data_IF_943791742700
#
_entry.id   IF_943791742700
#
_cell.length_a   1.000
_cell.length_b   1.000
_cell.length_c   1.000
_cell.angle_alpha   90.00
_cell.angle_beta   90.00
_cell.angle_gamma   90.00
#
_symmetry.space_group_name_H-M   'P 1'
#
loop_
_entity.id
_entity.type
_entity.pdbx_description
1 polymer ?
#
# COMPACT_ATOMS: atom_id res chain seq x y z
N UNK A 1 61.55 -15.46 3.46
CA UNK A 1 60.77 -14.28 3.87
C UNK A 1 60.60 -13.69 2.40
N UNK A 2 58.86 -13.83 2.72
CA UNK A 2 57.82 -13.94 1.65
C UNK A 2 57.97 -12.75 1.39
N UNK A 3 58.34 -12.33 -0.12
CA UNK A 3 57.09 -11.20 -0.51
C UNK A 3 56.05 -11.20 -1.29
N UNK A 4 54.79 -10.55 -0.42
CA UNK A 4 53.47 -10.61 -0.74
C UNK A 4 53.44 -9.62 -1.71
N UNK A 5 53.20 -9.56 -3.53
CA UNK A 5 52.84 -8.86 -4.24
C UNK A 5 51.15 -8.49 -4.33
N UNK A 6 51.41 -6.83 -3.72
CA UNK A 6 50.33 -6.29 -3.51
C UNK A 6 49.34 -5.79 -5.09
N UNK A 7 48.04 -6.32 -5.58
CA UNK A 7 47.80 -5.72 -6.89
C UNK A 7 46.88 -4.52 -6.36
N UNK A 8 47.00 -3.57 -7.06
CA UNK A 8 46.37 -2.43 -6.63
C UNK A 8 45.70 -2.30 -7.64
N UNK A 9 43.88 -2.81 -7.29
CA UNK A 9 42.87 -2.49 -8.73
C UNK A 9 42.58 -1.19 -8.68
N UNK A 10 43.18 -0.55 -9.30
CA UNK A 10 42.87 0.66 -10.35
C UNK A 10 41.57 1.10 -10.77
N UNK A 11 40.61 1.12 -10.13
CA UNK A 11 38.85 1.27 -10.63
C UNK A 11 39.28 2.70 -11.29
N UNK A 12 39.58 2.56 -12.43
CA UNK A 12 39.00 3.76 -13.62
C UNK A 12 37.84 4.13 -13.78
N UNK A 13 37.21 4.84 -13.10
CA UNK A 13 35.95 5.87 -13.23
C UNK A 13 35.82 6.97 -14.51
N UNK A 14 35.32 5.63 -15.27
CA UNK A 14 34.96 6.73 -16.67
C UNK A 14 34.10 6.92 -16.59
N UNK A 15 33.44 8.66 -16.50
CA UNK A 15 32.57 8.83 -16.68
C UNK A 15 32.27 9.12 -18.13
N UNK A 16 31.32 7.50 -18.19
CA UNK A 16 30.67 7.33 -19.36
C UNK A 16 29.25 8.67 -19.29
N UNK A 17 28.77 9.09 -20.43
CA UNK A 17 28.15 9.87 -20.30
C UNK A 17 26.81 9.04 -20.66
N UNK A 18 25.87 9.14 -19.70
CA UNK A 18 24.73 8.00 -19.80
C UNK A 18 24.07 8.55 -21.18
N UNK A 19 23.42 7.89 -22.46
CA UNK A 19 22.94 8.52 -23.19
C UNK A 19 21.61 8.29 -22.86
N UNK A 20 20.39 9.20 -23.17
CA UNK A 20 19.15 9.49 -22.80
C UNK A 20 18.55 9.00 -24.00
N UNK A 21 19.19 7.94 -24.95
CA UNK A 21 18.45 7.43 -26.23
C UNK A 21 19.20 6.33 -26.63
N UNK A 22 18.24 5.76 -27.53
CA UNK A 22 18.87 4.55 -28.28
C UNK A 22 17.71 4.44 -29.68
N UNK A 23 18.75 4.45 -30.77
CA UNK A 23 17.75 4.05 -32.05
C UNK A 23 17.15 2.84 -32.64
N UNK A 24 16.75 2.81 -33.41
CA UNK A 24 16.51 1.72 -33.94
C UNK A 24 17.47 0.37 -34.45
N UNK A 25 17.63 -0.50 -34.24
CA UNK A 25 18.56 -1.97 -34.30
C UNK A 25 18.91 -1.95 -33.07
N UNK A 26 18.56 -1.24 -32.09
CA UNK A 26 19.25 -1.40 -30.54
C UNK A 26 18.20 -2.87 -29.96
N UNK A 27 19.42 -3.57 -29.41
CA UNK A 27 19.17 -4.74 -28.78
C UNK A 27 20.14 -4.81 -27.63
N UNK A 28 19.82 -5.17 -26.27
CA UNK A 28 19.95 -6.04 -24.93
C UNK A 28 19.22 -6.76 -24.71
N UNK A 29 19.87 -8.49 -24.28
CA UNK A 29 19.72 -9.04 -23.72
C UNK A 29 20.56 -9.48 -22.31
N UNK A 30 19.26 -9.50 -21.67
CA UNK A 30 19.69 -10.05 -19.94
C UNK A 30 19.22 -11.45 -19.99
N UNK A 31 20.61 -12.30 -18.88
CA UNK A 31 20.16 -13.68 -19.10
C UNK A 31 19.07 -14.04 -17.70
N UNK A 32 18.34 -15.18 -18.27
CA UNK A 32 17.74 -15.08 -16.67
C UNK A 32 18.17 -16.65 -16.38
N UNK A 33 18.03 -16.88 -14.67
CA UNK A 33 18.69 -17.68 -14.03
C UNK A 33 17.69 -19.17 -14.76
N UNK A 34 18.50 -19.79 -14.66
CA UNK A 34 17.36 -21.67 -14.62
C UNK A 34 17.08 -22.11 -13.82
N UNK A 35 17.53 -22.00 -12.44
CA UNK A 35 17.24 -22.04 -10.99
C UNK A 35 16.25 -20.96 -10.05
N UNK A 36 14.66 -21.58 -10.03
CA UNK A 36 14.45 -20.13 -9.69
C UNK A 36 14.71 -19.81 -8.46
N UNK A 37 15.03 -18.46 -7.96
CA UNK A 37 15.87 -18.05 -6.68
C UNK A 37 14.45 -16.78 -6.32
N UNK A 38 13.95 -17.01 -4.68
CA UNK A 38 12.88 -16.10 -4.58
C UNK A 38 13.88 -14.61 -4.00
N UNK A 39 13.18 -13.53 -4.65
CA UNK A 39 13.64 -12.25 -4.50
C UNK A 39 14.85 -12.03 -5.60
N UNK A 40 14.89 -13.09 -6.30
CA UNK A 40 16.20 -12.20 -7.63
C UNK A 40 15.64 -11.00 -8.25
N UNK A 41 16.23 -10.20 -8.71
CA UNK A 41 16.44 -8.86 -10.02
C UNK A 41 17.30 -9.22 -10.29
N UNK A 42 17.51 -9.23 -11.41
CA UNK A 42 18.38 -9.10 -12.60
C UNK A 42 18.03 -7.55 -12.78
N UNK A 43 18.89 -6.02 -13.46
CA UNK A 43 18.65 -5.57 -13.88
C UNK A 43 20.00 -4.84 -14.96
N UNK A 44 19.36 -4.45 -16.14
CA UNK A 44 20.86 -4.04 -17.16
C UNK A 44 20.30 -2.31 -17.81
N UNK A 45 20.69 -1.28 -17.28
CA UNK A 45 20.72 -0.34 -17.30
C UNK A 45 20.88 0.81 -18.89
N UNK A 46 20.15 0.97 -19.44
CA UNK A 46 20.01 1.47 -20.90
C UNK A 46 19.90 2.77 -20.93
N UNK A 47 19.52 3.45 -20.13
CA UNK A 47 19.50 5.17 -20.59
C UNK A 47 19.01 6.06 -19.09
N UNK A 48 19.38 7.04 -19.40
CA UNK A 48 19.12 7.90 -17.80
C UNK A 48 19.21 9.10 -18.18
N UNK A 49 18.27 10.48 -18.18
CA UNK A 49 18.01 11.66 -17.92
C UNK A 49 19.30 12.84 -17.47
N UNK A 50 19.30 13.40 -18.52
CA UNK A 50 20.42 14.40 -18.41
C UNK A 50 19.42 15.35 -16.98
N UNK A 51 19.60 14.87 -15.98
CA UNK A 51 19.15 15.72 -14.75
C UNK A 51 20.33 15.39 -13.52
N UNK A 52 20.22 16.53 -12.62
CA UNK A 52 20.44 16.21 -11.13
C UNK A 52 19.87 15.11 -10.38
N UNK A 53 20.47 14.51 -9.63
CA UNK A 53 19.59 13.49 -9.02
C UNK A 53 18.99 14.05 -7.65
N UNK A 54 17.42 13.30 -7.90
CA UNK A 54 17.35 12.29 -8.56
C UNK A 54 16.88 11.81 -9.90
N UNK A 55 17.46 11.30 -10.76
CA UNK A 55 17.50 11.21 -11.96
C UNK A 55 16.45 10.02 -12.92
N UNK A 56 15.88 10.41 -13.81
CA UNK A 56 15.32 9.07 -14.65
C UNK A 56 16.58 8.30 -14.89
N UNK A 57 15.93 6.68 -14.70
CA UNK A 57 16.89 5.40 -15.05
C UNK A 57 15.72 5.01 -16.13
N UNK A 58 16.13 4.25 -17.44
CA UNK A 58 15.25 3.11 -17.36
C UNK A 58 16.54 1.86 -17.79
N UNK A 59 15.41 1.02 -17.21
CA UNK A 59 16.03 -0.22 -16.88
C UNK A 59 15.30 -1.57 -17.85
N UNK A 60 16.00 -2.48 -18.52
CA UNK A 60 15.56 -4.04 -18.46
C UNK A 60 15.72 -4.72 -17.22
N UNK A 61 14.69 -5.26 -17.09
CA UNK A 61 14.19 -6.12 -15.70
C UNK A 61 13.98 -7.43 -15.73
N UNK A 62 14.67 -8.23 -15.06
CA UNK A 62 14.05 -9.72 -14.57
C UNK A 62 13.96 -9.74 -13.07
N UNK A 63 12.83 -10.30 -12.77
CA UNK A 63 12.33 -10.05 -11.66
C UNK A 63 11.31 -11.43 -11.29
N UNK A 64 12.03 -12.10 -10.22
CA UNK A 64 11.41 -13.36 -9.19
C UNK A 64 9.80 -12.77 -9.11
N UNK A 65 8.96 -13.50 -9.55
CA UNK A 65 7.76 -13.18 -9.30
C UNK A 65 6.16 -14.61 -9.44
N UNK A 66 5.82 -15.10 -8.26
CA UNK A 66 5.11 -15.91 -8.38
C UNK A 66 5.13 -17.19 -9.02
N UNK A 67 6.57 -17.69 -8.42
CA UNK A 67 7.80 -18.99 -9.01
C UNK A 67 7.92 -19.12 -10.47
N UNK A 68 7.98 -17.90 -10.60
CA UNK A 68 8.51 -17.71 -12.29
C UNK A 68 9.38 -16.17 -12.12
N UNK A 69 10.39 -15.99 -13.34
CA UNK A 69 10.36 -15.03 -13.81
C UNK A 69 10.18 -13.95 -14.89
N UNK A 70 9.88 -12.78 -14.22
CA UNK A 70 9.07 -11.56 -15.14
C UNK A 70 9.72 -10.52 -15.75
N UNK A 71 9.91 -10.83 -17.32
CA UNK A 71 10.69 -9.65 -18.03
C UNK A 71 10.01 -8.19 -18.39
N UNK A 72 10.51 -7.47 -18.03
CA UNK A 72 9.70 -5.50 -17.82
C UNK A 72 10.69 -4.49 -18.24
N UNK A 73 10.58 -3.97 -19.24
CA UNK A 73 10.88 -2.52 -18.98
C UNK A 73 10.33 -1.90 -18.26
N UNK A 74 11.51 -0.81 -17.65
CA UNK A 74 10.70 -0.10 -15.98
C UNK A 74 11.73 1.17 -16.43
N UNK A 75 11.17 2.45 -15.92
CA UNK A 75 11.36 3.55 -15.35
C UNK A 75 11.43 3.62 -13.69
N UNK A 76 12.85 4.45 -13.76
CA UNK A 76 12.95 4.38 -12.10
C UNK A 76 13.07 6.28 -12.04
N UNK A 77 12.79 6.64 -10.70
CA UNK A 77 13.18 7.90 -10.21
C UNK A 77 14.11 7.88 -9.42
N UNK A 78 15.72 8.03 -9.05
CA UNK A 78 16.31 7.26 -7.85
C UNK A 78 15.86 5.75 -7.87
N UNK A 79 15.15 5.72 -6.51
CA UNK A 79 15.19 3.66 -6.54
C UNK A 79 13.80 3.61 -6.56
N UNK A 80 13.02 4.49 -6.91
CA UNK A 80 11.47 4.23 -6.72
C UNK A 80 11.02 3.80 -8.14
N UNK A 81 10.51 2.82 -7.95
CA UNK A 81 10.20 2.27 -9.89
C UNK A 81 8.77 2.88 -10.25
N UNK A 82 8.56 3.78 -11.42
CA UNK A 82 7.68 4.67 -11.55
C UNK A 82 6.36 4.56 -12.40
N UNK A 83 7.43 3.40 -13.34
CA UNK A 83 6.59 2.90 -14.48
C UNK A 83 7.18 1.39 -14.77
N UNK A 84 6.22 0.48 -15.74
CA UNK A 84 6.92 -0.84 -15.84
C UNK A 84 5.87 -1.67 -16.55
N UNK A 85 6.70 -2.32 -18.01
CA UNK A 85 6.06 -2.26 -19.03
C UNK A 85 5.21 -3.89 -18.53
N UNK A 86 5.32 -4.19 -17.51
CA UNK A 86 4.15 -5.73 -17.16
C UNK A 86 3.53 -5.28 -16.21
N UNK A 87 2.86 -3.73 -15.62
CA UNK A 87 2.31 -3.80 -15.14
C UNK A 87 0.86 -4.38 -15.09
N UNK A 88 0.28 -4.55 -16.20
CA UNK A 88 -1.23 -5.01 -16.01
C UNK A 88 -1.30 -6.70 -16.52
N UNK A 89 -0.09 -6.96 -17.34
CA UNK A 89 -0.01 -8.38 -17.81
C UNK A 89 1.54 -8.32 -17.79
N UNK A 90 2.47 -9.77 -16.83
CA UNK A 90 3.39 -10.10 -16.66
C UNK A 90 3.90 -10.73 -17.44
N UNK A 91 5.43 -10.62 -18.05
CA UNK A 91 5.39 -11.44 -19.46
C UNK A 91 6.79 -12.35 -18.77
N UNK A 92 6.04 -13.43 -18.35
CA UNK A 92 6.95 -14.75 -18.16
C UNK A 92 8.34 -15.11 -19.10
N UNK A 93 9.03 -15.20 -18.50
CA UNK A 93 10.08 -15.40 -19.26
C UNK A 93 11.10 -17.08 -18.64
N UNK A 94 12.10 -17.54 -19.65
CA UNK A 94 13.41 -18.23 -19.00
C UNK A 94 14.56 -18.35 -19.95
N UNK A 95 15.24 -18.62 -19.65
CA UNK A 95 16.61 -18.46 -20.48
C UNK A 95 17.24 -16.85 -20.76
N UNK A 96 16.03 -16.62 -21.51
CA UNK A 96 16.83 -15.05 -21.57
C UNK A 96 15.68 -13.80 -21.87
N UNK A 97 15.51 -12.72 -21.49
CA UNK A 97 14.64 -11.41 -21.35
C UNK A 97 15.61 -10.59 -22.99
N UNK A 98 14.93 -10.17 -23.53
CA UNK A 98 15.43 -9.36 -24.72
C UNK A 98 14.77 -7.90 -24.88
N UNK A 99 14.95 -7.34 -24.67
CA UNK A 99 14.59 -5.73 -25.59
C UNK A 99 15.08 -5.41 -26.79
N UNK A 100 14.12 -4.95 -27.57
CA UNK A 100 14.39 -4.98 -28.96
C UNK A 100 13.93 -4.07 -29.75
N UNK A 101 14.77 -2.68 -30.05
CA UNK A 101 13.80 -1.56 -31.06
C UNK A 101 14.21 -1.94 -32.50
N UNK A 102 13.39 -2.73 -33.35
CA UNK A 102 13.19 -3.17 -34.49
C UNK A 102 13.39 -1.83 -35.78
N UNK A 103 14.12 -2.48 -36.33
CA UNK A 103 14.46 -1.67 -37.86
C UNK A 103 13.10 -0.98 -38.27
N UNK A 104 12.03 -1.83 -38.42
CA UNK A 104 10.85 -0.99 -38.35
C UNK A 104 10.17 0.02 -37.62
N UNK A 105 10.56 0.35 -36.59
CA UNK A 105 10.44 1.28 -35.30
C UNK A 105 9.32 0.60 -34.18
N UNK A 106 9.10 -0.84 -33.71
CA UNK A 106 8.49 -1.47 -32.76
C UNK A 106 9.32 -2.02 -32.06
N UNK A 107 9.09 -1.56 -30.60
CA UNK A 107 9.85 -1.70 -29.53
C UNK A 107 9.23 -2.95 -28.67
N UNK A 108 10.00 -4.13 -28.19
CA UNK A 108 9.20 -5.05 -28.08
C UNK A 108 10.10 -6.03 -26.95
N UNK A 109 9.52 -6.77 -26.00
CA UNK A 109 9.83 -7.99 -24.92
C UNK A 109 10.21 -8.93 -25.52
N UNK A 110 11.12 -9.88 -25.59
CA UNK A 110 11.25 -11.29 -26.10
C UNK A 110 12.12 -12.16 -25.29
N UNK A 111 11.52 -13.43 -25.43
CA UNK A 111 11.90 -14.35 -24.47
C UNK A 111 12.16 -15.66 -25.53
N UNK A 112 13.15 -16.53 -25.30
CA UNK A 112 13.40 -17.88 -26.21
C UNK A 112 12.39 -17.95 -27.79
N UNK A 113 12.99 -18.28 -28.42
CA UNK A 113 12.08 -18.85 -29.39
C UNK A 113 11.29 -17.61 -30.14
N UNK A 114 12.33 -16.36 -30.37
CA UNK A 114 11.20 -15.34 -30.61
C UNK A 114 10.09 -14.66 -29.94
N UNK A 115 9.73 -15.15 -28.71
CA UNK A 115 8.49 -15.03 -28.00
C UNK A 115 8.17 -13.72 -27.16
N UNK A 116 7.17 -12.97 -28.36
CA UNK A 116 7.11 -12.02 -27.56
C UNK A 116 6.04 -11.53 -26.49
N UNK A 117 6.48 -11.18 -25.37
CA UNK A 117 5.08 -11.05 -24.36
C UNK A 117 4.94 -9.32 -23.97
N UNK A 118 5.59 -8.36 -24.70
CA UNK A 118 4.83 -7.03 -24.62
C UNK A 118 5.71 -6.20 -25.73
N UNK A 119 5.06 -5.75 -26.19
CA UNK A 119 5.33 -4.62 -27.84
C UNK A 119 4.45 -3.15 -27.45
N UNK A 120 5.07 -1.93 -28.38
CA UNK A 120 4.63 -0.90 -28.50
C UNK A 120 3.44 -1.02 -29.74
N UNK A 121 3.62 -1.61 -29.99
CA UNK A 121 2.90 -1.86 -31.83
C UNK A 121 2.82 -0.66 -32.76
N UNK A 122 4.62 -0.13 -32.58
CA UNK A 122 4.68 0.70 -33.23
C UNK A 122 5.68 0.51 -35.03
N UNK A 123 5.29 -0.32 -35.29
CA UNK A 123 6.14 -0.92 -36.60
C UNK A 123 5.48 -0.48 -37.66
N UNK A 124 6.38 0.33 -38.45
CA UNK A 124 5.81 0.97 -39.79
C UNK A 124 5.18 2.59 -39.56
N UNK A 125 5.42 2.88 -37.98
CA UNK A 125 5.08 4.20 -37.88
C UNK A 125 6.35 5.33 -37.90
N UNK A 126 6.85 4.93 -37.95
CA UNK A 126 8.71 6.02 -39.07
C UNK A 126 9.24 6.50 -37.27
N UNK A 127 9.31 5.05 -36.36
CA UNK A 127 9.93 5.48 -35.13
C UNK A 127 11.60 5.24 -35.56
N UNK A 128 12.57 6.30 -35.13
CA UNK A 128 13.54 6.25 -35.08
C UNK A 128 14.07 5.65 -33.90
N UNK A 129 13.77 6.27 -32.54
CA UNK A 129 14.50 6.28 -31.60
C UNK A 129 13.58 6.39 -30.34
N UNK A 130 14.39 5.42 -28.93
CA UNK A 130 13.46 5.57 -27.65
C UNK A 130 13.84 6.52 -26.83
N UNK A 131 13.71 7.26 -26.03
CA UNK A 131 14.18 8.54 -25.43
C UNK A 131 13.14 8.48 -23.71
N UNK A 132 14.48 8.77 -23.02
CA UNK A 132 13.72 9.21 -21.92
C UNK A 132 13.91 11.11 -21.70
N UNK A 133 13.01 11.36 -21.53
CA UNK A 133 12.30 12.73 -20.82
C UNK A 133 12.78 13.05 -19.77
N UNK A 134 13.18 14.34 -19.61
CA UNK A 134 13.30 14.70 -17.89
C UNK A 134 12.33 14.67 -17.33
N UNK A 135 11.05 14.56 -17.79
CA UNK A 135 9.82 14.20 -16.85
C UNK A 135 9.70 13.24 -16.65
N UNK A 136 10.56 11.98 -17.01
CA UNK A 136 10.72 10.62 -16.79
C UNK A 136 9.28 10.03 -18.02
N UNK A 137 8.99 10.84 -18.89
CA UNK A 137 8.16 10.30 -20.12
C UNK A 137 8.96 9.18 -21.30
N UNK A 138 9.11 8.44 -21.50
CA UNK A 138 9.40 7.48 -22.29
C UNK A 138 8.71 6.87 -23.70
N UNK A 139 9.31 7.91 -24.10
CA UNK A 139 8.75 8.04 -25.64
C UNK A 139 9.44 7.32 -26.95
N UNK A 140 8.66 6.72 -27.82
CA UNK A 140 9.31 6.64 -29.20
C UNK A 140 8.38 7.38 -30.19
N UNK A 141 10.00 7.97 -30.95
CA UNK A 141 9.59 9.55 -31.63
C UNK A 141 10.29 9.22 -33.29
N UNK A 142 9.71 9.68 -33.68
CA UNK A 142 10.65 10.07 -35.71
C UNK A 142 11.74 10.85 -35.60
N UNK A 143 12.12 10.99 -36.89
CA UNK A 143 13.06 11.83 -37.11
C UNK A 143 12.90 13.47 -36.74
N UNK A 144 11.37 13.87 -37.01
CA UNK A 144 11.15 15.15 -36.55
C UNK A 144 10.67 15.53 -34.90
N UNK A 145 11.68 14.34 -34.03
CA UNK A 145 10.85 14.36 -32.60
C UNK A 145 9.51 14.80 -32.64
N UNK A 146 8.38 13.70 -33.52
CA UNK A 146 7.11 13.88 -32.98
C UNK A 146 6.62 12.76 -32.53
N UNK A 147 5.93 12.56 -31.41
CA UNK A 147 5.75 11.14 -30.42
C UNK A 147 4.93 10.45 -30.99
N UNK A 148 5.46 9.08 -31.27
CA UNK A 148 4.55 7.93 -31.62
C UNK A 148 3.64 6.95 -30.41
N UNK A 149 4.60 7.05 -29.43
CA UNK A 149 4.74 6.50 -28.26
C UNK A 149 5.17 6.61 -27.40
N UNK A 150 4.40 6.86 -26.08
CA UNK A 150 4.49 7.68 -24.71
C UNK A 150 4.13 6.76 -23.46
N UNK A 151 5.19 6.60 -22.21
CA UNK A 151 5.05 5.93 -21.70
C UNK A 151 3.74 6.37 -20.66
N UNK A 152 3.31 7.48 -20.77
CA UNK A 152 2.39 8.65 -20.00
C UNK A 152 1.24 7.84 -20.25
N UNK A 153 0.45 7.84 -21.34
CA UNK A 153 -0.56 7.50 -21.26
C UNK A 153 -0.91 5.46 -21.17
N UNK A 154 0.01 5.25 -20.80
CA UNK A 154 0.32 3.94 -20.02
C UNK A 154 0.23 3.76 -18.45
N UNK A 155 -0.44 4.31 -17.34
CA UNK A 155 -0.15 4.46 -15.98
C UNK A 155 -0.13 3.23 -15.56
N UNK A 156 0.78 3.13 -14.34
CA UNK A 156 0.73 1.85 -13.39
C UNK A 156 -0.27 2.58 -11.88
N UNK A 157 0.25 2.17 -10.90
CA UNK A 157 0.56 2.66 -9.45
C UNK A 157 1.01 4.20 -8.92
N UNK A 158 1.96 4.92 -10.18
CA UNK A 158 2.44 6.19 -9.85
C UNK A 158 2.13 6.97 -11.31
N UNK A 159 1.59 8.53 -10.57
CA UNK A 159 1.37 9.43 -11.66
C UNK A 159 2.54 10.45 -11.40
N UNK A 160 3.41 10.55 -12.56
CA UNK A 160 4.88 11.56 -12.52
C UNK A 160 4.49 13.28 -12.60
N UNK A 161 5.25 13.94 -12.19
CA UNK A 161 5.11 15.44 -12.75
C UNK A 161 5.13 15.70 -13.98
N UNK A 162 4.02 16.11 -14.11
CA UNK A 162 4.16 16.80 -15.82
C UNK A 162 2.96 15.54 -16.64
N UNK A 163 2.74 14.96 -16.13
CA UNK A 163 1.58 13.54 -16.79
C UNK A 163 0.20 14.75 -16.63
N UNK A 164 -0.37 13.99 -17.09
CA UNK A 164 -2.30 14.59 -17.02
C UNK A 164 -2.76 13.57 -17.19
N UNK A 165 -3.60 13.24 -16.35
CA UNK A 165 -4.44 11.80 -15.94
C UNK A 165 -5.86 12.43 -16.31
N UNK A 166 -6.91 12.19 -17.29
CA UNK A 166 -7.90 12.53 -17.84
C UNK A 166 -9.63 11.55 -16.51
N UNK A 167 -10.51 12.39 -16.41
CA UNK A 167 -11.39 11.20 -15.98
C UNK A 167 -11.29 10.13 -16.94
N UNK A 168 -12.19 8.98 -16.12
CA UNK A 168 -11.49 7.31 -16.14
C UNK A 168 -10.40 6.92 -16.66
N UNK A 169 -9.12 7.55 -16.14
CA UNK A 169 -7.81 7.41 -16.07
C UNK A 169 -7.98 6.52 -14.52
N UNK A 170 -7.00 5.38 -14.33
CA UNK A 170 -7.47 4.79 -13.01
C UNK A 170 -5.59 3.97 -12.79
N UNK A 171 -5.61 4.67 -11.56
CA UNK A 171 -3.73 3.94 -11.47
C UNK A 171 -4.01 2.64 -10.63
N UNK A 172 -3.28 1.66 -11.12
CA UNK A 172 -4.06 0.49 -9.73
C UNK A 172 -2.56 -0.23 -9.33
N UNK A 173 -3.00 -0.76 -8.06
CA UNK A 173 -1.68 -1.34 -7.26
C UNK A 173 -1.78 -2.94 -7.26
N UNK A 174 -0.95 -3.73 -7.15
CA UNK A 174 -1.25 -5.45 -6.93
C UNK A 174 -0.53 -5.65 -6.29
N UNK A 175 -0.93 -5.84 -4.95
CA UNK A 175 -0.34 -6.46 -3.76
C UNK A 175 0.50 -7.98 -3.64
N UNK A 176 1.63 -8.27 -3.85
CA UNK A 176 2.05 -9.61 -3.83
C UNK A 176 1.40 -10.45 -3.36
N UNK A 177 0.99 -11.75 -3.82
CA UNK A 177 0.26 -12.70 -3.04
C UNK A 177 -1.27 -12.48 -2.79
N UNK A 178 -2.26 -11.41 -3.31
CA UNK A 178 -3.33 -11.09 -3.38
C UNK A 178 -4.45 -11.64 -4.84
N UNK A 179 -5.27 -12.26 -4.36
CA UNK A 179 -6.37 -11.89 -5.27
C UNK A 179 -7.55 -10.62 -5.48
N UNK A 180 -6.73 -9.48 -4.55
CA UNK A 180 -7.49 -8.28 -4.79
C UNK A 180 -6.41 -7.11 -4.69
N UNK A 181 -6.73 -5.98 -5.94
CA UNK A 181 -5.66 -5.04 -5.47
C UNK A 181 -6.69 -3.86 -5.69
N UNK A 182 -5.98 -2.56 -5.26
CA UNK A 182 -6.28 -1.43 -5.24
C UNK A 182 -6.07 -0.34 -6.54
N UNK A 183 -7.50 0.49 -6.30
CA UNK A 183 -7.26 1.41 -8.01
C UNK A 183 -7.97 3.09 -6.63
N UNK A 184 -6.87 3.79 -7.61
CA UNK A 184 -7.11 5.55 -7.77
C UNK A 184 -8.26 5.63 -8.77
N UNK A 185 -9.26 6.05 -8.93
CA UNK A 185 -10.14 6.39 -10.10
C UNK A 185 -10.69 7.56 -9.76
N UNK A 186 -10.48 8.50 -11.13
CA UNK A 186 -10.67 9.52 -11.61
C UNK A 186 -12.27 9.90 -11.62
N UNK A 187 -13.47 10.20 -11.51
CA UNK A 187 -14.69 10.37 -11.73
C UNK A 187 -14.93 11.96 -11.98
N UNK A 188 -16.27 12.01 -12.92
CA UNK A 188 -16.35 13.29 -13.01
C UNK A 188 -16.88 14.28 -11.40
N UNK A 189 -17.53 13.49 -10.61
CA UNK A 189 -17.90 14.04 -9.76
C UNK A 189 -16.87 14.09 -7.99
N UNK A 190 -15.54 12.91 -8.57
CA UNK A 190 -15.07 12.64 -7.29
C UNK A 190 -13.86 12.21 -7.65
N UNK A 191 -12.50 11.82 -7.26
CA UNK A 191 -11.46 11.07 -6.86
C UNK A 191 -11.97 10.29 -5.99
N UNK A 192 -11.62 8.98 -6.13
CA UNK A 192 -11.85 7.56 -5.10
C UNK A 192 -10.82 6.79 -4.98
N UNK A 193 -10.69 6.29 -3.66
CA UNK A 193 -9.67 4.89 -3.58
C UNK A 193 -10.63 3.79 -3.46
N UNK A 194 -10.36 2.64 -3.97
CA UNK A 194 -11.09 1.12 -4.34
C UNK A 194 -10.13 -0.19 -4.41
N UNK A 195 -10.56 -0.84 -3.26
CA UNK A 195 -10.49 -2.26 -2.75
C UNK A 195 -11.19 -2.60 -3.67
N UNK A 196 -10.56 -3.67 -4.99
CA UNK A 196 -11.37 -4.64 -5.63
C UNK A 196 -10.92 -5.76 -5.50
N UNK A 197 -11.66 -6.78 -4.98
CA UNK A 197 -11.94 -8.48 -4.50
C UNK A 197 -12.24 -9.15 -5.79
N UNK A 198 -12.28 -9.98 -6.81
CA UNK A 198 -13.64 -10.79 -7.03
C UNK A 198 -14.54 -9.87 -8.11
N UNK A 199 -15.91 -9.70 -7.67
CA UNK A 199 -16.62 -9.16 -8.33
C UNK A 199 -17.30 -7.62 -7.39
N UNK A 200 -16.45 -7.58 -6.22
CA UNK A 200 -16.81 -6.69 -5.48
C UNK A 200 -15.93 -5.65 -5.58
N UNK A 201 -16.60 -4.61 -5.60
CA UNK A 201 -15.30 -2.94 -5.44
C UNK A 201 -15.98 -2.11 -4.28
N UNK A 202 -14.91 -1.91 -3.63
CA UNK A 202 -15.14 -1.15 -2.10
C UNK A 202 -14.60 -0.03 -2.31
N UNK A 203 -15.12 1.20 -2.25
CA UNK A 203 -14.69 2.71 -1.85
C UNK A 203 -13.94 2.45 -0.47
N UNK A 204 -12.74 3.07 -0.18
CA UNK A 204 -12.40 3.49 1.25
C UNK A 204 -11.74 4.75 1.26
N UNK A 205 -12.01 5.75 0.40
CA UNK A 205 -11.69 6.90 0.75
C UNK A 205 -12.25 7.95 -0.78
N UNK A 206 -12.33 9.25 -0.15
CA UNK A 206 -13.05 9.78 -1.55
C UNK A 206 -12.50 11.84 -0.73
N UNK A 207 -12.79 12.28 -2.08
CA UNK A 207 -11.91 13.77 -2.47
C UNK A 207 -13.03 13.94 -4.23
N UNK A 208 -14.36 14.61 -2.75
CA UNK A 208 -14.87 15.37 -3.81
C UNK A 208 -14.91 17.10 -3.72
N UNK A 209 -15.05 17.67 -5.23
CA UNK A 209 -14.51 19.20 -5.49
C UNK A 209 -15.81 19.74 -4.89
N UNK A 210 -15.96 21.01 -4.15
CA UNK A 210 -16.76 21.75 -3.74
C UNK A 210 -17.56 22.26 -4.59
N UNK A 211 -18.87 22.68 -4.42
CA UNK A 211 -20.45 23.06 -5.28
C UNK A 211 -19.98 21.61 -6.53
N UNK A 212 -19.95 20.71 -6.27
CA UNK A 212 -20.13 19.36 -6.99
C UNK A 212 -19.73 19.64 -8.39
N UNK A 213 -18.75 20.80 -8.47
CA UNK A 213 -17.89 20.85 -10.16
C UNK A 213 -17.42 19.84 -10.73
N UNK A 214 -17.23 19.35 -12.09
CA UNK A 214 -17.18 18.47 -12.68
C UNK A 214 -15.09 18.43 -13.18
N UNK A 215 -15.05 17.51 -12.59
CA UNK A 215 -13.19 16.85 -12.90
C UNK A 215 -13.30 16.61 -14.89
N UNK A 216 -12.23 17.30 -15.14
CA UNK A 216 -11.86 16.34 -16.42
C UNK A 216 -10.17 16.17 -16.06
N UNK A 217 -9.77 16.81 -15.87
CA UNK A 217 -8.48 16.09 -15.42
C UNK A 217 -7.90 16.23 -14.08
N UNK A 218 -6.57 15.49 -14.00
CA UNK A 218 -6.00 15.97 -12.39
C UNK A 218 -4.51 16.46 -13.18
N UNK A 219 -3.46 17.14 -12.32
CA UNK A 219 -2.54 17.33 -12.74
C UNK A 219 -1.42 17.45 -10.88
N UNK A 220 -0.30 16.88 -11.14
CA UNK A 220 0.60 17.08 -9.69
C UNK A 220 1.22 18.38 -10.49
N UNK A 221 1.09 19.64 -8.89
CA UNK A 221 1.33 21.27 -9.20
C UNK A 221 2.19 21.24 -7.86
N UNK A 222 2.59 22.55 -7.68
CA UNK A 222 4.16 22.32 -6.74
C UNK A 222 3.28 22.20 -5.32
N UNK A 223 1.68 22.62 -4.76
CA UNK A 223 1.41 22.37 -3.62
C UNK A 223 0.80 21.47 -3.34
N UNK A 224 0.09 20.36 -4.26
CA UNK A 224 -0.80 19.40 -4.43
C UNK A 224 -0.82 19.08 -5.46
N UNK A 225 -2.07 18.02 -5.61
CA UNK A 225 -2.86 17.37 -6.66
C UNK A 225 -3.61 18.99 -6.90
N UNK A 226 -3.72 19.11 -7.82
CA UNK A 226 -4.80 19.76 -8.72
C UNK A 226 -5.59 19.38 -9.73
N UNK A 227 -7.22 19.33 -9.22
CA UNK A 227 -8.38 19.34 -9.95
C UNK A 227 -8.85 20.22 -11.06
N UNK A 228 -9.23 20.36 -12.21
CA UNK A 228 -9.36 20.61 -13.39
C UNK A 228 -10.66 20.81 -14.15
N UNK A 229 -11.07 21.96 -14.05
CA UNK A 229 -12.48 21.72 -15.51
C UNK A 229 -12.07 21.71 -16.82
N UNK A 230 -13.30 21.33 -17.79
CA UNK A 230 -13.13 21.82 -19.10
C UNK A 230 -12.70 22.53 -19.59
N UNK A 231 -12.63 23.79 -18.97
CA UNK A 231 -12.23 25.67 -19.35
C UNK A 231 -10.67 25.24 -18.56
N UNK A 232 -10.26 24.19 -18.73
CA UNK A 232 -8.67 24.33 -17.77
C UNK A 232 -8.36 25.58 -16.44
N UNK A 233 -9.66 25.45 -15.97
CA UNK A 233 -9.68 26.43 -14.32
C UNK A 233 -9.88 24.99 -13.17
N UNK A 234 -8.65 25.33 -12.63
CA UNK A 234 -8.33 24.55 -11.22
C UNK A 234 -9.31 24.80 -10.46
N UNK A 235 -10.10 23.58 -9.69
CA UNK A 235 -11.67 23.72 -9.04
C UNK A 235 -11.14 23.16 -7.92
N UNK A 236 -10.26 22.24 -7.52
CA UNK A 236 -10.16 21.94 -6.03
C UNK A 236 -8.51 21.67 -6.20
N UNK A 237 -8.20 21.47 -4.79
CA UNK A 237 -6.57 21.06 -4.89
C UNK A 237 -7.03 20.11 -3.40
N UNK A 238 -5.94 19.20 -3.53
CA UNK A 238 -5.45 17.94 -2.45
C UNK A 238 -4.10 18.43 -2.18
N UNK A 239 -4.17 19.47 -1.05
CA UNK A 239 -2.91 20.49 -0.39
C UNK A 239 -2.01 19.15 -0.06
N UNK A 240 -0.73 19.33 -0.34
CA UNK A 240 0.61 19.01 0.69
C UNK A 240 1.04 20.18 1.47
N UNK A 241 1.14 19.32 2.83
CA UNK A 241 1.47 19.91 3.64
C UNK A 241 3.04 20.39 4.00
N UNK A 242 3.89 20.15 2.92
CA UNK A 242 4.99 20.61 2.65
C UNK A 242 5.24 21.47 1.32
N UNK A 243 6.59 22.63 1.19
CA UNK A 243 6.49 23.37 0.11
C UNK A 243 7.14 22.88 -0.59
N UNK A 244 7.76 21.84 -0.16
CA UNK A 244 8.82 21.44 -1.35
C UNK A 244 8.38 20.90 -3.14
N UNK A 245 8.96 20.92 -3.89
CA UNK A 245 8.36 20.30 -5.19
C UNK A 245 8.10 18.66 -5.09
N UNK A 246 6.98 18.70 -5.00
CA UNK A 246 6.32 17.39 -5.92
C UNK A 246 7.20 16.40 -6.34
N UNK A 247 7.13 15.31 -7.14
CA UNK A 247 8.10 14.99 -7.66
C UNK A 247 7.30 13.92 -8.09
N UNK A 248 6.20 12.98 -8.13
CA UNK A 248 5.23 12.34 -8.14
C UNK A 248 3.94 11.61 -6.87
N UNK A 249 2.97 11.04 -7.45
CA UNK A 249 1.80 10.49 -6.49
C UNK A 249 2.09 8.89 -6.67
N UNK A 250 1.63 8.27 -5.91
CA UNK A 250 1.86 6.89 -6.11
C UNK A 250 0.74 6.46 -5.09
N UNK A 251 -0.05 5.07 -5.46
CA UNK A 251 -1.02 4.48 -4.99
C UNK A 251 -0.07 3.26 -4.09
N UNK A 252 -0.02 2.80 -3.05
CA UNK A 252 0.66 2.18 -2.12
C UNK A 252 0.71 1.02 -2.62
N UNK A 253 1.76 0.31 -2.98
CA UNK A 253 1.38 -1.29 -3.49
C UNK A 253 1.40 -2.21 -2.81
N UNK A 254 1.43 -1.99 -1.16
CA UNK A 254 1.23 -3.00 0.20
C UNK A 254 -0.11 -2.38 0.92
N UNK A 255 -0.33 -1.22 1.38
CA UNK A 255 -1.25 -0.56 1.80
C UNK A 255 -2.22 0.00 0.95
N UNK A 256 -2.64 0.25 -0.50
CA UNK A 256 -3.13 1.40 -0.82
C UNK A 256 -3.69 2.66 -0.70
N UNK A 257 -2.80 2.97 -0.05
CA UNK A 257 -2.36 4.59 0.38
C UNK A 257 -2.24 5.24 -0.47
N UNK A 258 -2.91 6.70 -1.00
CA UNK A 258 -2.36 7.72 -1.66
C UNK A 258 -1.54 8.22 -1.29
N UNK A 259 -0.54 8.55 -1.47
CA UNK A 259 0.55 9.46 -1.39
C UNK A 259 0.98 10.64 -2.01
N UNK A 260 1.64 12.00 -1.57
CA UNK A 260 2.32 12.86 -2.57
C UNK A 260 3.58 13.24 -2.11
N UNK A 261 4.62 12.62 -3.15
CA UNK A 261 5.73 12.32 -2.44
C UNK A 261 6.88 13.77 -3.42
N UNK A 262 7.77 14.52 -2.60
CA UNK A 262 9.13 15.16 -2.83
C UNK A 262 9.89 14.49 -2.21
N UNK A 263 11.25 15.12 -2.90
CA UNK A 263 12.56 14.37 -2.59
C UNK A 263 13.24 15.16 -1.48
N UNK A 264 13.91 14.16 -0.33
CA UNK A 264 14.29 15.27 0.63
C UNK A 264 15.80 14.78 0.36
N UNK A 265 16.84 15.83 -0.06
CA UNK A 265 18.09 16.01 -0.30
C UNK A 265 18.94 15.37 0.92
N UNK A 266 18.51 16.05 2.51
CA UNK A 266 19.23 15.87 3.35
C UNK A 266 18.85 14.31 3.47
N UNK A 267 17.59 13.47 3.81
CA UNK A 267 18.00 12.31 3.62
C UNK A 267 18.15 11.33 2.87
N UNK A 268 18.11 11.59 1.66
CA UNK A 268 18.80 11.23 0.41
C UNK A 268 17.47 9.76 0.31
N UNK A 269 16.22 10.57 0.06
CA UNK A 269 14.91 9.38 -0.06
C UNK A 269 13.68 10.60 -0.51
N UNK A 270 12.71 10.01 -0.75
CA UNK A 270 11.38 10.36 -0.89
C UNK A 270 10.54 10.03 0.28
N UNK A 271 10.19 11.10 -0.07
CA UNK A 271 9.02 11.66 1.55
C UNK A 271 7.63 11.98 1.19
N UNK A 272 6.84 11.47 2.26
CA UNK A 272 5.64 11.61 1.53
C UNK A 272 4.89 13.40 2.15
N UNK A 273 4.42 13.99 1.55
CA UNK A 273 4.27 15.51 1.84
C UNK A 273 2.01 15.09 2.62
N UNK A 274 1.81 14.24 1.68
CA UNK A 274 0.44 14.02 2.37
C UNK A 274 0.08 12.52 1.76
N UNK A 275 -0.91 12.17 3.00
CA UNK A 275 -0.95 10.62 2.82
C UNK A 275 -2.78 10.93 3.07
N UNK A 276 -3.87 10.15 2.30
CA UNK A 276 -5.29 10.03 2.12
C UNK A 276 -5.61 9.65 3.78
N UNK A 277 -4.91 8.52 3.92
CA UNK A 277 -5.04 8.14 5.37
C UNK A 277 -4.18 7.67 6.36
N UNK A 278 -4.65 8.16 7.64
CA UNK A 278 -3.34 9.00 8.48
C UNK A 278 -3.09 7.58 9.71
N UNK A 279 -4.12 6.45 9.93
CA UNK A 279 -4.12 5.99 10.80
C UNK A 279 -3.84 4.33 10.07
N UNK A 280 -2.91 3.38 10.37
CA UNK A 280 -2.92 1.99 10.55
C UNK A 280 -4.75 1.14 9.94
N UNK A 281 -5.39 1.48 10.88
CA UNK A 281 -6.74 0.98 10.81
C UNK A 281 -7.89 1.45 9.91
N UNK A 282 -7.18 2.67 9.27
CA UNK A 282 -8.06 3.11 8.05
C UNK A 282 -7.99 2.80 7.01
N UNK A 283 -6.92 1.86 6.55
CA UNK A 283 -6.60 1.47 5.65
C UNK A 283 -7.89 -0.20 5.41
N UNK A 284 -8.05 -0.33 4.00
CA UNK A 284 -8.73 -1.83 3.77
C UNK A 284 -8.52 -2.65 3.87
N UNK A 285 -7.15 -3.20 4.00
CA UNK A 285 -6.58 -4.25 4.33
C UNK A 285 -5.48 -4.57 5.55
N UNK A 286 -6.13 -3.56 6.35
CA UNK A 286 -5.32 -3.59 7.91
C UNK A 286 -5.20 -4.98 8.36
N UNK A 287 -5.90 -5.66 8.17
CA UNK A 287 -6.29 -6.72 8.85
C UNK A 287 -6.61 -7.85 7.53
N UNK A 288 -5.90 -9.31 7.98
CA UNK A 288 -6.54 -10.03 7.08
C UNK A 288 -7.92 -10.51 7.27
N UNK A 289 -9.15 -10.97 5.98
CA UNK A 289 -10.01 -11.16 6.42
C UNK A 289 -10.74 -12.11 7.54
N UNK A 290 -11.78 -11.57 8.07
CA UNK A 290 -12.23 -11.49 9.55
C UNK A 290 -11.36 -11.17 10.68
N UNK A 291 -10.48 -10.45 9.99
CA UNK A 291 -9.88 -9.85 11.38
C UNK A 291 -10.71 -8.47 11.32
N UNK A 292 -10.43 -7.34 12.74
CA UNK A 292 -10.99 -6.03 13.29
C UNK A 292 -9.39 -5.81 13.63
N UNK A 293 -9.48 -4.63 13.25
CA UNK A 293 -8.52 -3.57 13.92
C UNK A 293 -8.37 -2.80 14.76
N UNK A 294 -8.07 -2.68 15.77
CA UNK A 294 -8.15 -2.39 17.34
C UNK A 294 -7.79 -1.00 17.44
N UNK A 295 -8.38 -0.37 18.17
CA UNK A 295 -7.57 0.64 18.60
C UNK A 295 -6.08 1.26 18.96
N UNK A 296 -5.50 -0.12 19.33
CA UNK A 296 -4.33 -0.35 19.49
C UNK A 296 -3.63 -0.42 18.29
N UNK A 297 -4.12 -0.07 17.16
CA UNK A 297 -3.50 -0.64 16.31
C UNK A 297 -2.85 -2.22 15.49
N UNK A 298 -3.80 -3.03 16.14
CA UNK A 298 -3.69 -4.54 16.42
C UNK A 298 -4.45 -5.36 16.16
N UNK A 299 -4.07 -6.58 15.21
CA UNK A 299 -5.45 -7.16 14.77
C UNK A 299 -6.08 -8.25 15.41
N UNK A 300 -7.55 -8.34 15.74
CA UNK A 300 -8.36 -9.18 16.32
C UNK A 300 -8.49 -9.48 15.57
N UNK A 301 -9.22 -11.45 16.29
CA UNK A 301 -9.74 -12.05 15.00
C UNK A 301 -11.31 -12.16 15.24
N UNK A 302 -12.21 -12.09 14.38
CA UNK A 302 -13.67 -12.46 14.91
C UNK A 302 -13.73 -13.88 15.11
N UNK A 303 -14.12 -14.27 16.43
CA UNK A 303 -14.13 -15.73 17.02
C UNK A 303 -15.01 -16.71 16.41
N UNK A 304 -14.72 -16.76 15.07
CA UNK A 304 -15.85 -17.82 14.17
C UNK A 304 -14.92 -19.23 14.17
N UNK A 305 -13.93 -18.83 13.61
CA UNK A 305 -13.53 -20.40 12.84
C UNK A 305 -11.63 -20.37 13.95
N UNK A 306 -11.43 -20.09 15.25
CA UNK A 306 -10.32 -20.08 15.81
C UNK A 306 -10.90 -20.64 16.94
N UNK A 307 -10.41 -22.26 17.59
CA UNK A 307 -9.72 -22.46 18.79
C UNK A 307 -9.10 -21.50 19.72
N UNK A 308 -9.43 -19.97 20.21
CA UNK A 308 -9.09 -18.95 21.19
C UNK A 308 -7.54 -18.69 21.15
N UNK A 309 -6.96 -18.70 20.40
CA UNK A 309 -5.45 -18.63 20.47
C UNK A 309 -4.66 -18.52 18.64
N UNK A 310 -4.85 -18.15 17.74
CA UNK A 310 -4.17 -18.11 16.54
C UNK A 310 -4.31 -16.53 16.27
N UNK A 311 -3.12 -15.57 16.16
CA UNK A 311 -2.90 -14.61 15.43
C UNK A 311 -2.96 -14.50 14.00
N UNK A 312 -3.15 -15.73 13.31
CA UNK A 312 -4.04 -16.14 11.86
C UNK A 312 -5.11 -16.29 11.81
N UNK A 313 -5.86 -15.18 11.21
CA UNK A 313 -7.42 -15.34 11.27
C UNK A 313 -7.53 -16.30 9.90
N UNK A 314 -8.28 -17.15 10.17
CA UNK A 314 -8.09 -18.02 9.00
C UNK A 314 -8.59 -17.72 7.57
N UNK A 315 -8.19 -18.37 6.84
CA UNK A 315 -8.25 -17.85 5.21
C UNK A 315 -10.36 -17.99 5.21
N UNK A 316 -11.11 -17.06 4.91
CA UNK A 316 -12.56 -16.97 5.53
C UNK A 316 -13.37 -18.15 5.56
N UNK A 317 -14.42 -17.96 5.59
CA UNK A 317 -15.46 -19.07 5.09
C UNK A 317 -16.12 -18.56 4.22
N UNK A 318 -15.48 -19.89 2.86
CA UNK A 318 -15.42 -19.70 1.36
C UNK A 318 -17.59 -19.45 0.97
N UNK A 319 -17.29 -18.24 0.68
CA UNK A 319 -18.85 -18.03 0.39
C UNK A 319 -19.51 -19.52 -0.28
N UNK A 320 -20.62 -19.60 0.46
CA UNK A 320 -21.91 -21.27 0.39
C UNK A 320 -22.66 -20.83 1.35
N UNK A 321 -22.98 -20.13 1.73
CA UNK A 321 -24.14 -19.86 2.59
C UNK A 321 -25.83 -20.59 2.22
N UNK A 322 -25.70 -21.07 1.05
CA UNK A 322 -27.00 -21.49 0.43
C UNK A 322 -27.34 -22.77 0.30
N UNK A 323 -26.36 -23.52 0.63
CA UNK A 323 -26.36 -24.98 0.32
C UNK A 323 -26.78 -25.81 1.57
N UNK A 324 -27.80 -25.83 1.89
CA UNK A 324 -28.53 -25.96 2.77
C UNK A 324 -27.91 -26.08 4.58
N UNK A 325 -26.70 -25.05 4.43
CA UNK A 325 -26.17 -24.46 5.84
C UNK A 325 -27.14 -23.88 6.62
N UNK A 326 -28.18 -23.86 7.94
CA UNK A 326 -28.44 -22.96 8.86
C UNK A 326 -27.67 -22.48 9.06
N UNK A 327 -27.74 -20.93 8.62
CA UNK A 327 -27.01 -19.69 9.30
C UNK A 327 -27.66 -19.07 9.61
N UNK A 328 -27.05 -18.24 10.58
CA UNK A 328 -27.11 -16.94 11.31
C UNK A 328 -26.36 -15.70 11.54
N UNK A 329 -26.45 -14.74 12.11
CA UNK A 329 -25.87 -13.20 11.90
C UNK A 329 -25.28 -13.14 13.58
N UNK A 330 -23.70 -12.82 13.32
CA UNK A 330 -23.44 -12.75 14.72
C UNK A 330 -23.23 -11.36 14.79
N UNK A 331 -23.91 -10.13 15.81
CA UNK A 331 -23.75 -9.06 16.18
C UNK A 331 -22.02 -8.53 17.07
N UNK A 332 -21.27 -7.54 16.22
CA UNK A 332 -19.88 -7.25 16.75
C UNK A 332 -20.34 -5.85 17.22
N UNK A 333 -20.17 -5.77 18.61
CA UNK A 333 -20.23 -4.55 19.45
C UNK A 333 -18.98 -3.58 19.21
N UNK A 334 -19.29 -2.71 19.11
CA UNK A 334 -18.02 -1.38 18.77
C UNK A 334 -17.50 -1.83 17.37
N UNK A 335 -17.86 -1.94 16.89
CA UNK A 335 -17.07 -2.78 15.54
C UNK A 335 -17.88 -1.93 14.30
N UNK A 336 -16.80 -0.99 13.13
CA UNK A 336 -17.42 -0.36 12.01
C UNK A 336 -16.44 -1.13 10.66
N UNK A 337 -17.02 -0.53 9.53
CA UNK A 337 -16.15 -0.42 8.11
C UNK A 337 -15.65 0.75 7.77
N UNK A 338 -14.28 0.64 7.83
CA UNK A 338 -13.81 1.40 6.66
C UNK A 338 -14.08 1.32 5.28
N UNK A 339 -14.75 0.76 4.71
CA UNK A 339 -15.20 0.17 3.14
C UNK A 339 -16.66 0.52 3.15
N UNK A 340 -16.88 1.85 2.41
CA UNK A 340 -18.05 1.85 1.63
C UNK A 340 -18.52 0.90 0.50
N UNK A 341 -20.00 0.95 0.70
CA UNK A 341 -20.52 0.33 -0.10
C UNK A 341 -21.82 1.17 -0.57
N UNK A 342 -22.15 0.90 -2.16
CA UNK A 342 -23.02 1.83 -2.98
C UNK A 342 -23.75 -0.03 -3.93
N UNK A 343 -25.56 0.76 -3.66
CA UNK A 343 -26.17 1.21 -3.05
C UNK A 343 -26.56 0.88 -1.78
N UNK A 344 -26.69 2.03 -0.81
CA UNK A 344 -27.28 2.13 0.74
C UNK A 344 -28.43 1.76 0.83
N UNK A 345 -28.98 0.77 1.56
CA UNK A 345 -30.19 0.92 2.23
C UNK A 345 -30.70 1.69 2.87
N UNK A 346 -31.69 2.40 2.94
CA UNK A 346 -32.09 3.45 3.76
C UNK A 346 -33.56 3.19 4.68
N UNK A 347 -33.69 3.57 5.74
CA UNK A 347 -34.97 3.47 6.46
C UNK A 347 -35.24 1.84 6.62
N UNK A 348 -34.25 1.06 6.79
CA UNK A 348 -34.42 -0.17 7.54
C UNK A 348 -34.48 -0.60 8.66
N UNK A 349 -34.97 -1.95 9.33
CA UNK A 349 -34.47 -2.11 10.76
C UNK A 349 -33.63 -2.61 11.02
N UNK A 350 -32.45 -2.80 12.19
CA UNK A 350 -31.83 -3.74 12.41
C UNK A 350 -31.83 -5.43 11.95
N UNK A 351 -33.39 -5.76 12.30
CA UNK A 351 -33.66 -7.40 12.02
C UNK A 351 -34.02 -7.30 10.66
N UNK A 352 -34.46 -6.43 9.97
CA UNK A 352 -34.68 -6.54 8.46
C UNK A 352 -33.11 -6.33 7.70
N UNK A 353 -32.58 -5.49 8.07
CA UNK A 353 -30.60 -5.63 7.66
C UNK A 353 -30.46 -7.21 7.95
N UNK A 354 -30.39 -7.60 9.08
CA UNK A 354 -29.67 -9.03 9.26
C UNK A 354 -30.07 -9.70 8.04
N UNK A 355 -31.36 -9.78 8.27
CA UNK A 355 -32.32 -10.72 7.07
C UNK A 355 -31.84 -10.74 5.96
N UNK A 356 -31.68 -9.04 5.08
CA UNK A 356 -31.45 -9.05 3.67
C UNK A 356 -29.86 -9.40 3.53
N UNK A 357 -29.20 -9.56 4.42
CA UNK A 357 -27.93 -10.51 4.41
C UNK A 357 -27.67 -11.87 4.55
N UNK A 358 -28.89 -12.67 5.29
CA UNK A 358 -29.39 -14.23 5.29
C UNK A 358 -29.86 -14.66 3.96
N UNK A 359 -30.82 -13.34 3.47
CA UNK A 359 -31.47 -14.03 2.13
C UNK A 359 -30.29 -13.83 0.99
N UNK A 360 -29.30 -13.04 1.40
CA UNK A 360 -28.31 -13.36 0.23
C UNK A 360 -27.01 -14.36 -0.06
N UNK A 361 -27.06 -14.96 -0.72
CA UNK A 361 -25.93 -16.02 -0.83
C UNK A 361 -24.88 -15.39 -0.54
N UNK A 362 -24.43 -14.37 -1.77
CA UNK A 362 -23.33 -13.37 -1.88
C UNK A 362 -22.98 -12.72 -0.63
N UNK A 363 -23.99 -12.33 0.19
CA UNK A 363 -23.83 -11.54 1.11
C UNK A 363 -23.30 -12.41 2.62
N UNK A 364 -21.39 -11.61 3.06
CA UNK A 364 -21.33 -11.93 4.59
C UNK A 364 -21.08 -11.16 5.43
N UNK A 365 -21.15 -9.93 5.29
CA UNK A 365 -21.76 -9.29 7.03
C UNK A 365 -22.36 -8.11 6.39
N UNK A 366 -23.03 -7.38 7.18
CA UNK A 366 -23.78 -6.43 7.45
C UNK A 366 -23.28 -5.36 8.19
N UNK A 367 -23.52 -3.67 8.26
CA UNK A 367 -23.51 -2.51 9.03
C UNK A 367 -24.66 -2.28 9.23
N UNK A 368 -25.18 -1.96 10.35
CA UNK A 368 -26.63 -1.35 10.36
C UNK A 368 -26.08 0.44 11.03
N UNK A 369 -26.64 1.18 11.16
CA UNK A 369 -26.60 2.27 11.52
C UNK A 369 -27.80 2.48 12.27
N UNK A 370 -27.86 3.48 13.40
CA UNK A 370 -29.49 3.53 14.08
C UNK A 370 -29.76 4.84 13.41
N UNK A 371 -28.86 5.77 13.09
CA UNK A 371 -29.09 6.93 12.32
C UNK A 371 -28.95 8.13 13.93
N UNK A 372 -27.99 7.86 14.68
CA UNK A 372 -27.89 8.48 15.80
C UNK A 372 -26.81 9.50 14.92
N UNK A 373 -26.74 9.91 14.16
CA UNK A 373 -25.86 11.55 13.50
C UNK A 373 -26.59 12.37 12.77
N UNK A 374 -25.76 13.32 12.42
CA UNK A 374 -26.07 14.25 11.68
C UNK A 374 -27.19 14.77 10.46
N UNK A 375 -27.53 12.92 9.63
CA UNK A 375 -28.78 13.33 8.73
C UNK A 375 -29.99 12.05 9.46
N UNK A 376 -30.25 11.61 10.86
CA UNK A 376 -31.00 10.62 11.61
C UNK A 376 -31.42 9.75 10.78
N UNK A 377 -30.58 9.33 9.43
CA UNK A 377 -31.44 7.85 8.95
C UNK A 377 -31.31 6.64 9.41
N UNK A 378 -31.79 5.74 9.27
CA UNK A 378 -31.47 4.19 9.61
C UNK A 378 -30.70 4.05 8.27
N UNK A 379 -29.42 3.06 8.58
CA UNK A 379 -28.80 2.67 7.23
C UNK A 379 -28.51 1.24 7.33
N UNK A 380 -28.54 0.38 6.29
CA UNK A 380 -28.20 -0.96 6.51
C UNK A 380 -27.10 -1.13 4.96
N UNK A 381 -25.59 -1.40 5.08
CA UNK A 381 -25.22 -1.65 4.37
C UNK A 381 -24.37 -3.15 4.45
N UNK A 382 -24.23 -4.01 2.48
CA UNK A 382 -24.23 -5.34 2.88
C UNK A 382 -23.16 -5.08 2.29
N UNK A 383 -22.07 -6.64 2.55
CA UNK A 383 -20.82 -6.58 1.92
C UNK A 383 -20.86 -8.07 1.93
N UNK A 384 -19.95 -8.03 0.75
CA UNK A 384 -19.76 -9.78 0.33
C UNK A 384 -18.26 -10.17 0.60
N UNK A 385 -17.67 -9.75 1.41
CA UNK A 385 -16.51 -9.84 2.27
C UNK A 385 -16.68 -9.22 3.53
N UNK A 386 -15.76 -10.10 4.14
CA UNK A 386 -15.54 -9.62 5.70
C UNK A 386 -13.83 -8.89 6.11
N UNK A 387 -13.57 -7.59 5.44
CA UNK A 387 -12.46 -6.93 5.66
C UNK A 387 -13.07 -5.47 5.80
N UNK A 388 -11.60 -4.85 6.31
CA UNK A 388 -11.73 -3.01 6.53
C UNK A 388 -12.78 -3.24 7.72
N UNK A 389 -12.96 -3.92 8.14
CA UNK A 389 -13.04 -4.25 9.65
C UNK A 389 -12.35 -3.37 10.94
N UNK A 390 -12.91 -2.70 11.72
CA UNK A 390 -12.24 -1.60 12.63
C UNK A 390 -13.24 -1.25 14.13
N UNK A 391 -12.19 -1.08 15.38
CA UNK A 391 -12.84 -0.96 16.64
C UNK A 391 -12.98 0.54 16.55
N UNK A 392 -14.35 0.74 16.75
CA UNK A 392 -14.75 2.21 17.29
C UNK A 392 -15.32 2.50 18.52
N UNK A 393 -15.42 3.50 19.28
CA UNK A 393 -16.08 3.86 20.82
C UNK A 393 -17.88 3.09 20.61
N UNK A 394 -17.67 2.33 21.61
CA UNK A 394 -19.54 2.22 22.15
C UNK A 394 -20.24 3.16 21.93
N UNK A 395 -21.70 3.36 21.88
CA UNK A 395 -22.48 4.20 21.43
C UNK A 395 -22.54 5.16 20.55
N UNK A 396 -21.73 4.86 19.00
CA UNK A 396 -22.55 5.61 18.12
C UNK A 396 -23.34 5.13 17.32
N UNK A 397 -24.11 3.94 17.50
CA UNK A 397 -25.46 3.18 16.87
C UNK A 397 -24.99 2.62 16.03
N UNK A 398 -23.88 1.93 15.74
CA UNK A 398 -23.38 1.39 14.81
C UNK A 398 -23.14 -0.15 15.48
N UNK A 399 -23.49 -1.02 14.37
CA UNK A 399 -24.30 -2.86 14.65
C UNK A 399 -23.82 -3.56 13.68
N UNK A 400 -22.01 -4.13 13.61
CA UNK A 400 -21.79 -4.53 12.62
C UNK A 400 -22.17 -6.25 12.67
N UNK A 401 -22.28 -6.74 11.54
CA UNK A 401 -22.65 -8.67 11.90
C UNK A 401 -22.46 -9.08 10.43
N UNK A 402 -21.59 -10.38 10.94
CA UNK A 402 -21.00 -11.30 10.04
C UNK A 402 -22.31 -12.59 10.16
N UNK A 403 -22.46 -13.45 9.16
CA UNK A 403 -23.07 -14.28 8.49
C UNK A 403 -22.01 -15.40 8.91
N UNK A 404 -22.35 -16.32 9.35
CA UNK A 404 -21.56 -17.66 10.05
C UNK A 404 -22.51 -18.81 10.08
N UNK A 405 -22.06 -20.04 9.64
CA UNK A 405 -22.91 -20.82 10.29
C UNK A 405 -23.22 -21.21 11.64
N UNK A 406 -24.57 -21.63 11.38
CA UNK A 406 -25.38 -21.58 13.07
C UNK A 406 -24.88 -23.11 14.11
N UNK A 407 -24.58 -22.51 15.47
CA UNK A 407 -24.05 -23.06 16.20
C UNK A 407 -22.11 -22.72 16.50
N UNK A 408 -21.38 -21.37 15.89
CA UNK A 408 -20.73 -20.69 16.23
C UNK A 408 -20.27 -20.38 17.64
N UNK A 409 -19.14 -20.85 18.01
CA UNK A 409 -19.23 -20.49 19.65
C UNK A 409 -17.99 -19.30 19.26
N UNK A 410 -18.30 -17.85 19.92
CA UNK A 410 -17.17 -16.81 19.75
C UNK A 410 -16.32 -17.60 20.90
N UNK A 411 -15.29 -17.74 20.78
CA UNK A 411 -14.03 -17.54 21.70
C UNK A 411 -14.06 -15.47 22.66
N UNK A 412 -15.11 -15.79 23.80
CA UNK A 412 -14.70 -14.87 24.34
C UNK A 412 -13.39 -14.71 25.11
N UNK A 413 -12.34 -14.00 24.17
CA UNK A 413 -11.07 -13.83 24.84
C UNK A 413 -10.78 -12.36 25.97
N UNK A 414 -11.81 -12.79 26.59
CA UNK A 414 -11.15 -11.43 27.95
C UNK A 414 -9.67 -12.10 28.91
N UNK A 415 -8.92 -10.54 27.99
CA UNK A 415 -7.58 -11.39 28.39
C UNK A 415 -7.31 -11.01 30.38
N UNK A 416 -7.81 -11.95 31.45
CA UNK A 416 -7.78 -11.03 32.21
C UNK A 416 -6.57 -10.83 32.99
N UNK A 417 -5.45 -10.58 32.24
CA UNK A 417 -3.65 -10.56 32.22
C UNK A 417 -4.24 -8.73 32.89
N UNK A 418 -4.79 -7.89 33.22
CA UNK A 418 -4.59 -6.78 34.03
C UNK A 418 -5.38 -7.09 35.35
N UNK A 419 -6.27 -7.97 35.95
CA UNK A 419 -6.46 -8.39 37.24
C UNK A 419 -5.06 -8.65 38.20
N UNK A 420 -4.25 -8.85 37.54
CA UNK A 420 -3.04 -9.10 38.35
C UNK A 420 -1.38 -8.61 38.71
N UNK A 421 -1.31 -7.44 37.93
CA UNK A 421 -0.57 -6.79 37.10
C UNK A 421 -0.23 -5.47 38.11
N UNK A 422 -1.40 -5.27 38.84
CA UNK A 422 -1.38 -3.81 39.89
C UNK A 422 -1.15 -4.74 41.08
N UNK A 423 -1.83 -5.78 42.03
CA UNK A 423 -1.53 -6.18 43.01
C UNK A 423 0.20 -6.59 42.75
N UNK A 424 1.06 -7.32 42.31
CA UNK A 424 2.43 -7.14 41.76
C UNK A 424 3.09 -6.32 41.81
N UNK A 425 2.78 -5.14 41.27
CA UNK A 425 3.79 -3.74 41.32
C UNK A 425 3.41 -3.25 42.91
N UNK A 426 2.64 -3.45 43.73
CA UNK A 426 2.30 -2.63 44.99
C UNK A 426 3.20 -3.80 45.47
N UNK A 427 3.23 -5.17 45.48
CA UNK A 427 3.62 -5.74 46.09
C UNK A 427 5.40 -5.55 46.21
N UNK A 428 5.84 -5.04 45.06
CA UNK A 428 7.60 -5.19 44.39
C UNK A 428 7.51 -3.47 45.15
N UNK A 429 7.26 -2.72 44.99
CA UNK A 429 6.91 -1.38 45.38
C UNK A 429 7.45 -1.08 47.01
N UNK A 430 6.36 -1.92 48.02
CA UNK A 430 6.00 -2.11 48.67
C UNK A 430 7.43 -2.56 49.42
N UNK A 431 8.01 -3.65 48.90
CA UNK A 431 9.22 -4.72 49.20
C UNK A 431 10.39 -3.61 49.12
N UNK A 432 10.63 -2.91 48.35
CA UNK A 432 11.65 -2.04 47.77
C UNK A 432 11.73 -0.76 48.99
N UNK A 433 10.06 -0.27 49.52
CA UNK A 433 10.62 0.90 50.35
C UNK A 433 10.60 -0.04 51.89
N UNK A 434 10.07 -0.82 52.04
CA UNK A 434 10.72 -1.48 53.14
C UNK A 434 12.02 -1.71 53.62
N UNK A 435 13.04 -2.04 51.95
CA UNK A 435 14.37 -2.50 52.32
C UNK A 435 14.99 -1.25 52.46
N UNK A 436 14.67 -0.08 51.65
CA UNK A 436 15.24 1.77 51.85
C UNK A 436 15.27 1.75 53.41
N UNK A 437 14.15 1.95 53.60
CA UNK A 437 13.75 2.44 55.56
C UNK A 437 14.27 1.73 56.31
N UNK A 438 14.18 0.23 55.88
CA UNK A 438 14.80 -0.21 57.02
C UNK A 438 16.07 -0.41 56.99
N UNK A 439 17.38 -0.08 55.83
CA UNK A 439 18.72 -0.20 55.17
C UNK A 439 19.00 1.44 56.11
N UNK A 440 18.44 2.25 55.73
CA UNK A 440 18.17 3.75 56.52
C UNK A 440 17.90 3.82 57.99
N UNK A 441 17.01 2.55 58.62
CA UNK A 441 16.77 2.70 60.34
C UNK A 441 18.13 2.07 60.91
N UNK A 442 18.26 0.98 60.21
CA UNK A 442 19.96 0.12 60.49
C UNK A 442 21.16 1.17 60.68
N UNK A 443 20.96 1.83 59.40
CA UNK A 443 22.48 2.95 59.45
C UNK A 443 22.59 4.15 60.75
N UNK A 444 21.10 4.44 60.91
CA UNK A 444 20.81 5.18 62.19
C UNK A 444 21.42 4.85 63.59
N UNK A 445 20.85 3.15 63.56
CA UNK A 445 20.85 2.52 65.14
C UNK A 445 22.21 2.37 64.76
N UNK A 446 23.35 1.70 63.83
CA UNK A 446 24.56 1.62 64.19
C UNK A 446 25.57 2.98 64.13
N UNK A 447 24.90 4.05 63.48
CA UNK A 447 25.60 5.37 63.67
C UNK A 447 25.72 5.83 65.18
N UNK A 448 24.21 5.59 65.30
CA UNK A 448 24.02 6.02 67.36
C UNK A 448 24.84 5.38 68.30
N UNK A 449 25.17 3.40 67.79
CA UNK A 449 25.59 2.73 68.59
C UNK A 449 27.18 3.19 68.60
N UNK A 450 28.15 3.53 67.15
CA UNK A 450 29.30 4.24 67.41
C UNK A 450 29.82 5.22 68.16
N UNK A 451 28.71 6.51 68.09
CA UNK A 451 28.67 7.56 69.21
C UNK A 451 29.02 7.43 70.71
N UNK A 452 28.11 6.34 70.92
CA UNK A 452 27.66 5.74 72.33
C UNK A 452 29.00 5.52 73.07
N UNK A 453 29.73 4.20 72.06
CA UNK A 453 31.20 3.62 71.66
C UNK A 453 32.41 4.64 71.93
N UNK A 454 32.18 5.57 71.38
CA UNK A 454 32.91 6.73 71.38
C UNK A 454 33.06 7.88 72.64
N UNK A 455 31.91 7.88 73.37
CA UNK A 455 31.82 8.76 74.58
C UNK A 455 32.59 8.60 75.80
N UNK A 456 32.77 6.80 75.89
CA UNK A 456 33.50 6.09 76.90
C UNK A 456 34.77 5.74 76.99
N UNK A 457 35.48 6.47 76.03
CA UNK A 457 37.21 5.93 75.89
C UNK A 457 37.80 7.60 75.99
N UNK A 458 37.14 8.62 76.36
CA UNK A 458 37.37 10.23 76.96
C UNK A 458 37.23 9.91 77.77
N UNK A 459 37.44 9.70 78.97
CA UNK A 459 37.57 10.08 80.46
C UNK A 459 38.55 9.49 81.29
#
# INVERSE_FOLDING_TARGET
>A
MALYSFIFFILLLTYGYCKSDVHIGYQVTLAVPVEYSVGFIGRALLMESNQREPNFKTALSVEAASGKYSCSLEVFLGDVKVWNSGHYSRFYTWDECVLELTNEGDLRLKGPNQRVGWRTGTSGQGVERLQIMSSGNLVLVDTMDRIKWQSFNFPTDVMLWGQRLNVATRLTSFPSNSSSFYSLEIQHNRIALYLNSGKWNYSYWEFKPSMNRNITYIRLGSKGLDLFSDQYKKIAQISSQEHQLLRFLALGNSTGNLGLYFYSPERGKFEASFQALNTTCDLPLACKPYGICTLSNTCSCIGVLTNGRSSNCSEGISGGFCNNSQVEMIELEGVSSVLQVTPIKVNVSKEACANLCLDDCTCAAALYSSGKGEIGLRECYLYGLVMGAKEVKTGIGLTYMVKVPKGTHLGHGKSNVMKWVLPMVGVLDGLIILLVFGGVGYYFIQKRRKILTNTDNNS
#
